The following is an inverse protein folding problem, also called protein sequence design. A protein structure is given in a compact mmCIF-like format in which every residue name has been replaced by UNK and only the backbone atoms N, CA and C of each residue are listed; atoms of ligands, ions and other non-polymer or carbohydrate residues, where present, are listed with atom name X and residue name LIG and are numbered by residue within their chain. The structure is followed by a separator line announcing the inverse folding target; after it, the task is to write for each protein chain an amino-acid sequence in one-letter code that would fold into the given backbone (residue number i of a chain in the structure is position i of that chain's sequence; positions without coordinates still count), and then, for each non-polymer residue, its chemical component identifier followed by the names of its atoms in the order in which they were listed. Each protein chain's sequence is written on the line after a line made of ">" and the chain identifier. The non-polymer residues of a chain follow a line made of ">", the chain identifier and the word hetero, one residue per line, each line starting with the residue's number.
data_IF_208062240098
#
_entry.id   IF_208062240098
#
_cell.length_a   1.000
_cell.length_b   1.000
_cell.length_c   1.000
_cell.angle_alpha   90.00
_cell.angle_beta   90.00
_cell.angle_gamma   90.00
#
_symmetry.space_group_name_H-M   'P 1'
#
loop_
_entity.id
_entity.type
_entity.pdbx_description
1 polymer ?
#
# COMPACT_ATOMS: atom_id res chain seq x y z
N UNK A 1 -34.07 0.08 -3.48
CA UNK A 1 -34.05 0.92 -3.94
C UNK A 1 -32.59 0.54 -5.02
N UNK A 2 -32.19 1.39 -5.97
CA UNK A 2 -30.75 0.59 -6.82
C UNK A 2 -29.45 1.61 -6.44
N UNK A 3 -28.33 1.49 -5.97
CA UNK A 3 -27.89 1.92 -5.59
C UNK A 3 -27.25 3.25 -6.78
N UNK A 4 -27.29 2.90 -7.84
CA UNK A 4 -26.92 3.75 -9.35
C UNK A 4 -27.24 4.63 -9.13
N UNK A 5 -28.88 4.68 -8.76
CA UNK A 5 -29.71 5.60 -9.16
C UNK A 5 -29.34 6.88 -8.12
N UNK A 6 -28.43 6.34 -6.69
CA UNK A 6 -28.18 7.63 -5.59
C UNK A 6 -26.85 8.09 -5.59
N UNK A 7 -26.21 7.63 -6.63
CA UNK A 7 -25.46 8.40 -7.26
C UNK A 7 -25.52 9.33 -7.98
N UNK A 8 -26.60 9.19 -9.04
CA UNK A 8 -27.12 9.71 -10.03
C UNK A 8 -27.56 11.37 -9.32
N UNK A 9 -28.21 10.81 -7.86
CA UNK A 9 -28.83 12.48 -7.39
C UNK A 9 -27.49 13.41 -7.03
N UNK A 10 -26.54 12.19 -6.63
CA UNK A 10 -25.29 13.24 -5.54
C UNK A 10 -24.83 13.97 -6.58
N UNK A 11 -24.40 13.14 -7.95
CA UNK A 11 -23.81 14.02 -9.09
C UNK A 11 -24.22 15.61 -9.76
N UNK A 12 -25.79 14.84 -10.00
CA UNK A 12 -26.51 16.28 -9.88
C UNK A 12 -27.44 17.52 -9.05
N UNK A 13 -27.02 16.91 -7.89
CA UNK A 13 -26.98 17.94 -6.95
C UNK A 13 -25.45 19.05 -7.02
N UNK A 14 -24.14 18.61 -7.23
CA UNK A 14 -23.52 18.91 -7.16
C UNK A 14 -23.02 20.04 -7.89
N UNK A 15 -24.02 19.73 -9.68
CA UNK A 15 -23.67 20.81 -10.34
C UNK A 15 -24.57 21.98 -10.29
N UNK A 16 -25.74 21.85 -9.53
CA UNK A 16 -26.46 22.43 -8.88
C UNK A 16 -25.80 23.98 -7.92
N UNK A 17 -25.52 23.56 -7.32
CA UNK A 17 -24.52 23.75 -6.34
C UNK A 17 -23.16 24.57 -6.61
N UNK A 18 -22.66 24.57 -7.46
CA UNK A 18 -21.55 24.93 -8.35
C UNK A 18 -21.98 26.58 -8.72
N UNK A 19 -23.17 26.27 -8.64
CA UNK A 19 -23.80 28.11 -9.70
C UNK A 19 -23.73 29.21 -7.85
N UNK A 20 -24.04 28.52 -6.93
CA UNK A 20 -23.78 29.39 -5.99
C UNK A 20 -22.85 29.90 -5.42
N UNK A 21 -21.19 28.96 -5.48
CA UNK A 21 -19.75 29.42 -4.65
C UNK A 21 -19.24 29.93 -5.32
N UNK A 22 -19.71 31.03 -6.63
CA UNK A 22 -18.77 32.11 -7.34
C UNK A 22 -19.62 33.48 -6.71
N UNK A 23 -20.39 33.51 -5.43
CA UNK A 23 -20.68 34.94 -5.13
C UNK A 23 -20.67 35.00 -3.50
N UNK A 24 -19.14 34.31 -2.91
CA UNK A 24 -18.83 34.75 -1.59
C UNK A 24 -17.58 35.48 -1.80
N UNK A 25 -17.40 36.97 -2.88
CA UNK A 25 -16.69 38.01 -2.68
C UNK A 25 -17.04 38.82 -1.42
N UNK A 26 -16.39 38.50 -0.42
CA UNK A 26 -16.08 39.22 0.91
C UNK A 26 -15.01 40.34 0.95
N UNK A 27 -15.30 41.25 0.65
CA UNK A 27 -14.71 42.83 0.40
C UNK A 27 -13.17 42.28 1.65
N UNK A 28 -12.35 41.94 1.03
CA UNK A 28 -10.67 42.10 1.72
C UNK A 28 -9.97 42.58 0.95
N UNK A 29 -10.33 43.47 -0.49
CA UNK A 29 -9.62 44.04 -1.86
C UNK A 29 -7.72 44.39 -1.54
N UNK A 30 -8.01 45.17 -0.28
CA UNK A 30 -6.97 46.04 -0.41
C UNK A 30 -5.43 45.41 0.02
N UNK A 31 -5.40 43.65 0.46
CA UNK A 31 -4.14 42.92 0.77
C UNK A 31 -4.23 41.66 -0.51
N UNK A 32 -4.69 41.63 -1.14
CA UNK A 32 -4.57 40.83 -2.46
C UNK A 32 -4.01 41.24 -3.67
N UNK A 33 -3.40 42.67 -4.21
CA UNK A 33 -2.16 42.76 -4.96
C UNK A 33 -1.18 42.28 -4.68
N UNK A 34 -0.50 42.78 -4.20
CA UNK A 34 0.21 42.50 -3.41
C UNK A 34 1.29 40.92 -3.55
N UNK A 35 0.54 39.96 -3.23
CA UNK A 35 0.83 38.96 -3.54
C UNK A 35 0.98 37.88 -4.69
N UNK A 36 -0.23 38.74 -5.43
CA UNK A 36 0.04 38.16 -6.87
C UNK A 36 1.13 38.50 -7.45
N UNK A 37 2.19 39.96 -7.48
CA UNK A 37 3.36 40.65 -7.73
C UNK A 37 4.25 39.59 -7.72
N UNK A 38 4.41 38.71 -6.58
CA UNK A 38 5.45 37.96 -5.79
C UNK A 38 5.90 36.80 -6.52
N UNK A 39 4.82 36.23 -7.06
CA UNK A 39 3.99 34.78 -7.67
C UNK A 39 4.29 34.95 -8.95
N UNK A 40 4.82 36.52 -9.91
CA UNK A 40 4.81 36.41 -11.26
C UNK A 40 6.34 36.19 -11.09
N UNK A 41 7.21 36.80 -10.53
CA UNK A 41 8.58 36.26 -10.28
C UNK A 41 9.17 34.87 -10.47
N UNK A 42 8.36 33.94 -9.65
CA UNK A 42 8.71 32.23 -9.99
C UNK A 42 8.20 32.00 -11.31
N UNK A 43 8.78 30.52 -11.31
CA UNK A 43 8.80 29.86 -12.43
C UNK A 43 8.24 28.48 -12.08
N UNK A 44 8.40 27.59 -12.89
CA UNK A 44 7.56 26.05 -12.74
C UNK A 44 7.02 25.85 -11.99
N UNK A 45 6.42 24.84 -11.42
CA UNK A 45 5.67 24.42 -10.05
C UNK A 45 5.91 25.09 -8.84
N UNK A 46 7.05 26.04 -8.28
CA UNK A 46 6.53 26.97 -7.64
C UNK A 46 5.55 28.22 -7.37
N UNK A 47 5.29 28.51 -9.00
CA UNK A 47 4.67 29.57 -9.45
C UNK A 47 3.32 29.00 -9.32
N UNK A 48 3.26 27.53 -9.84
CA UNK A 48 1.43 27.11 -9.46
C UNK A 48 1.25 27.20 -8.08
N UNK A 49 2.23 26.50 -7.40
CA UNK A 49 1.78 26.60 -5.87
C UNK A 49 1.78 27.74 -5.35
N UNK A 50 2.44 28.71 -5.62
CA UNK A 50 2.07 29.84 -5.39
C UNK A 50 1.10 30.81 -5.27
N UNK A 51 0.48 30.55 -6.90
CA UNK A 51 -1.19 31.38 -6.76
C UNK A 51 -2.30 30.11 -6.48
N UNK A 52 -1.86 28.74 -5.82
CA UNK A 52 -2.90 28.30 -5.16
C UNK A 52 -2.96 28.83 -3.97
N UNK A 53 -1.64 28.97 -2.94
CA UNK A 53 -1.37 29.65 -1.37
C UNK A 53 -2.02 30.41 -1.55
N UNK A 54 -2.37 31.73 -2.48
CA UNK A 54 -2.53 33.04 -2.58
C UNK A 54 -3.95 32.39 -2.91
N UNK A 55 -4.61 31.59 -3.05
CA UNK A 55 -6.80 31.55 -3.26
C UNK A 55 -6.48 31.82 -5.08
N UNK A 56 -5.39 31.66 -5.88
CA UNK A 56 -6.01 32.00 -6.81
C UNK A 56 -5.73 30.80 -7.95
N UNK A 57 -6.91 30.03 -7.19
CA UNK A 57 -6.82 28.72 -8.21
C UNK A 57 -7.06 28.33 -9.65
N UNK A 58 -7.34 29.79 -10.53
CA UNK A 58 -7.70 29.29 -12.00
C UNK A 58 -5.74 29.84 -12.13
N UNK A 59 -5.59 30.60 -11.99
CA UNK A 59 -3.77 31.53 -12.11
C UNK A 59 -3.00 29.90 -12.18
N UNK A 60 -3.03 29.16 -10.56
CA UNK A 60 -2.79 28.11 -10.36
C UNK A 60 -2.14 27.05 -11.35
N UNK A 61 -4.01 26.85 -12.34
CA UNK A 61 -4.25 25.39 -12.80
C UNK A 61 -3.53 25.79 -14.63
N UNK A 62 -3.56 27.49 -14.75
CA UNK A 62 -3.25 27.90 -15.82
C UNK A 62 -1.67 28.01 -16.10
N UNK A 63 -1.16 28.12 -14.81
CA UNK A 63 0.73 28.01 -15.31
C UNK A 63 0.95 25.99 -15.47
N UNK A 64 -0.11 25.39 -14.60
CA UNK A 64 0.06 23.93 -15.03
C UNK A 64 -0.18 23.46 -16.58
N UNK A 65 -0.88 24.18 -17.20
CA UNK A 65 -1.35 24.14 -18.64
C UNK A 65 -0.19 24.25 -19.68
N UNK A 66 0.82 25.44 -19.02
CA UNK A 66 2.15 25.69 -19.70
C UNK A 66 3.36 24.28 -19.85
N UNK A 67 2.95 23.45 -19.19
CA UNK A 67 3.60 22.22 -18.64
C UNK A 67 3.01 21.23 -19.69
N UNK A 68 4.38 20.11 -20.19
CA UNK A 68 3.78 19.25 -20.94
C UNK A 68 4.33 17.86 -20.08
N UNK A 69 3.30 16.69 -20.90
CA UNK A 69 3.90 15.40 -20.51
C UNK A 69 3.65 15.26 -18.88
N UNK A 70 4.91 14.77 -18.45
CA UNK A 70 4.61 14.49 -17.07
C UNK A 70 4.49 15.84 -15.49
N UNK A 71 5.26 16.45 -16.19
CA UNK A 71 5.49 17.64 -15.49
C UNK A 71 4.09 18.16 -15.28
N UNK A 72 2.87 18.17 -16.23
CA UNK A 72 1.24 18.77 -16.44
C UNK A 72 0.81 18.07 -15.16
N UNK A 73 1.13 16.29 -15.47
CA UNK A 73 0.58 15.88 -14.60
C UNK A 73 0.56 15.49 -13.23
N UNK A 74 2.42 16.04 -12.65
CA UNK A 74 2.83 16.18 -11.60
C UNK A 74 2.05 17.51 -11.01
N UNK A 75 2.17 18.68 -11.55
CA UNK A 75 1.02 19.72 -11.70
C UNK A 75 0.03 19.92 -10.76
N UNK A 76 -1.06 18.83 -11.71
CA UNK A 76 -2.27 18.56 -11.49
C UNK A 76 -2.69 18.10 -10.24
N UNK A 77 -1.75 16.79 -10.08
CA UNK A 77 -1.84 16.13 -9.02
C UNK A 77 -1.21 16.83 -7.78
N UNK A 78 -0.66 17.94 -7.55
CA UNK A 78 0.43 18.25 -6.60
C UNK A 78 -0.84 19.44 -6.21
N UNK A 79 -1.54 20.17 -6.97
CA UNK A 79 -2.94 21.02 -6.73
C UNK A 79 -4.13 20.42 -6.05
N UNK A 80 -4.24 19.38 -6.65
CA UNK A 80 -5.62 18.74 -5.87
C UNK A 80 -5.63 17.89 -5.18
N UNK A 81 -4.01 17.50 -4.38
CA UNK A 81 -3.46 16.74 -3.16
C UNK A 81 -3.38 18.26 -2.17
N UNK A 82 -2.91 19.45 -2.35
CA UNK A 82 -3.10 20.61 -1.37
C UNK A 82 -4.17 21.36 -1.07
N UNK A 83 -5.18 20.98 -1.92
CA UNK A 83 -6.58 21.23 -1.97
C UNK A 83 -7.41 20.08 -1.11
N UNK A 84 -7.19 19.58 -0.80
CA UNK A 84 -8.26 18.22 -0.25
C UNK A 84 -7.40 17.99 0.90
N UNK A 85 -5.72 18.53 1.50
CA UNK A 85 -5.45 18.54 2.48
C UNK A 85 -5.83 19.63 3.65
N UNK A 86 -5.67 20.69 2.60
CA UNK A 86 -6.38 22.37 3.53
C UNK A 86 -7.68 22.10 3.87
N UNK A 87 -9.05 21.37 2.86
CA UNK A 87 -9.99 21.58 3.10
C UNK A 87 -11.02 20.49 2.42
N UNK A 88 -10.95 19.17 3.25
CA UNK A 88 -12.34 18.12 2.44
C UNK A 88 -13.16 18.47 1.99
N UNK A 89 -13.48 19.66 2.45
CA UNK A 89 -15.53 19.75 1.50
C UNK A 89 -14.70 20.30 0.47
N UNK A 90 -13.69 20.71 -0.33
CA UNK A 90 -13.24 21.38 -1.69
C UNK A 90 -13.05 19.81 -2.74
N UNK A 91 -13.20 18.45 -2.09
CA UNK A 91 -13.12 17.12 -3.39
C UNK A 91 -13.45 17.30 -4.34
N UNK A 92 -14.67 17.99 -4.50
CA UNK A 92 -15.06 18.07 -5.81
C UNK A 92 -13.85 19.03 -7.12
N UNK A 93 -13.49 19.99 -6.62
CA UNK A 93 -12.65 20.96 -7.56
C UNK A 93 -11.56 19.63 -7.35
N UNK A 94 -10.55 19.24 -6.40
CA UNK A 94 -9.76 18.26 -6.43
C UNK A 94 -10.09 16.81 -7.88
N UNK A 95 -11.33 16.82 -7.75
CA UNK A 95 -11.49 15.51 -8.41
C UNK A 95 -11.98 16.14 -9.88
N UNK A 96 -12.01 16.83 -10.23
CA UNK A 96 -12.11 18.04 -11.36
C UNK A 96 -10.61 18.29 -11.74
N UNK A 97 -9.58 18.51 -10.92
CA UNK A 97 -8.28 18.65 -11.57
C UNK A 97 -7.53 17.62 -11.84
N UNK A 98 -7.85 16.24 -11.16
CA UNK A 98 -7.46 14.81 -11.32
C UNK A 98 -7.90 14.63 -12.95
N UNK A 99 -9.14 14.96 -13.10
CA UNK A 99 -9.89 14.61 -14.65
C UNK A 99 -8.96 15.17 -15.26
N UNK A 100 -8.43 16.48 -15.44
CA UNK A 100 -8.15 17.04 -16.51
C UNK A 100 -6.31 16.31 -16.55
N UNK A 101 -6.07 15.30 -16.07
CA UNK A 101 -4.90 14.52 -16.45
C UNK A 101 -5.19 13.30 -17.28
N UNK A 102 -4.33 13.41 -18.42
CA UNK A 102 -4.19 13.01 -19.49
C UNK A 102 -3.61 11.15 -18.96
N UNK A 103 -2.68 11.42 -18.09
CA UNK A 103 -2.09 9.97 -17.63
C UNK A 103 -1.89 10.33 -16.24
N UNK A 104 -2.19 9.01 -15.36
CA UNK A 104 -1.74 9.13 -13.98
C UNK A 104 -3.12 9.76 -13.27
N UNK A 105 -4.17 9.89 -13.65
CA UNK A 105 -5.37 9.53 -13.08
C UNK A 105 -5.20 8.61 -11.97
N UNK A 106 -5.10 7.87 -11.89
CA UNK A 106 -5.15 6.40 -11.55
C UNK A 106 -4.40 6.76 -10.27
N UNK A 107 -3.30 7.30 -10.34
CA UNK A 107 -2.42 8.08 -8.98
C UNK A 107 -3.10 9.10 -8.16
N UNK A 108 -3.45 10.27 -8.59
CA UNK A 108 -4.52 10.98 -8.45
C UNK A 108 -5.40 10.82 -7.21
N UNK A 109 -6.20 9.91 -8.19
CA UNK A 109 -7.02 9.26 -7.37
C UNK A 109 -7.07 8.46 -6.14
N UNK A 110 -6.28 7.74 -6.39
CA UNK A 110 -5.50 6.79 -5.10
C UNK A 110 -4.53 7.60 -3.91
N UNK A 111 -4.38 8.86 -4.47
CA UNK A 111 -3.51 9.74 -3.17
C UNK A 111 -4.92 10.32 -2.21
N UNK A 112 -5.65 10.99 -3.34
CA UNK A 112 -6.86 11.83 -2.73
C UNK A 112 -7.55 10.81 -1.74
N UNK A 113 -8.09 9.32 -2.51
CA UNK A 113 -8.96 8.50 -1.29
C UNK A 113 -7.39 8.14 0.08
N UNK A 114 -6.55 8.51 -0.16
CA UNK A 114 -5.15 8.30 0.93
C UNK A 114 -5.21 9.44 2.22
N UNK A 115 -6.09 10.52 1.94
CA UNK A 115 -5.79 11.33 2.52
C UNK A 115 -7.74 11.69 3.19
N UNK A 116 -8.26 11.12 2.84
CA UNK A 116 -9.92 11.75 2.56
C UNK A 116 -10.36 10.49 3.58
N UNK A 117 -9.98 9.12 3.51
CA UNK A 117 -10.03 7.84 4.29
C UNK A 117 -9.74 8.07 6.02
N UNK A 118 -8.89 9.06 6.00
CA UNK A 118 -8.93 9.50 7.67
C UNK A 118 -9.99 10.51 8.41
N UNK A 119 -10.79 11.10 7.38
CA UNK A 119 -12.24 11.52 7.97
C UNK A 119 -13.29 11.10 7.84
N UNK A 120 -13.55 10.25 6.18
CA UNK A 120 -14.85 10.04 5.52
C UNK A 120 -14.01 8.64 4.95
N UNK A 121 -14.73 7.20 5.49
CA UNK A 121 -14.07 6.62 4.19
C UNK A 121 -14.77 5.72 3.51
N UNK A 122 -15.88 6.36 3.33
CA UNK A 122 -17.20 6.39 1.90
C UNK A 122 -17.00 7.30 0.98
N UNK A 123 -16.69 8.58 0.94
CA UNK A 123 -15.72 9.19 -0.23
C UNK A 123 -14.90 8.67 0.04
N UNK A 124 -13.74 8.23 0.49
CA UNK A 124 -12.41 8.04 0.16
C UNK A 124 -12.99 6.52 -0.63
N UNK A 125 -13.71 5.32 -0.51
CA UNK A 125 -14.02 4.02 -1.51
C UNK A 125 -14.49 4.58 -2.62
N UNK A 126 -15.63 6.09 -2.31
CA UNK A 126 -15.98 6.43 -4.17
C UNK A 126 -15.14 6.63 -5.01
N UNK A 127 -13.90 7.62 -4.23
CA UNK A 127 -12.33 7.70 -4.99
C UNK A 127 -11.90 6.29 -5.54
N UNK A 128 -11.42 5.53 -5.20
CA UNK A 128 -11.05 3.93 -5.32
C UNK A 128 -11.66 3.47 -7.06
N UNK A 129 -13.31 3.35 -6.67
CA UNK A 129 -14.50 3.16 -7.06
C UNK A 129 -14.11 4.31 -8.90
N UNK A 130 -13.81 5.17 -8.69
CA UNK A 130 -13.22 5.83 -9.99
C UNK A 130 -12.11 5.29 -10.56
N UNK A 131 -10.93 4.18 -9.49
CA UNK A 131 -9.90 4.27 -10.50
C UNK A 131 -10.34 2.77 -11.16
N UNK A 132 -9.00 2.15 -12.17
CA UNK A 132 -9.39 0.93 -12.74
C UNK A 132 -7.56 0.61 -13.36
N UNK A 133 -7.54 -0.54 -12.21
CA UNK A 133 -8.45 -1.56 -11.15
C UNK A 133 -8.33 -0.90 -9.87
N UNK A 134 -9.90 -1.37 -9.24
CA UNK A 134 -10.05 -0.58 -7.79
C UNK A 134 -9.17 -1.02 -6.85
N UNK A 135 -8.90 -2.31 -6.82
CA UNK A 135 -8.22 -3.01 -5.67
C UNK A 135 -7.00 -2.81 -5.38
N UNK A 136 -6.31 -1.72 -6.38
CA UNK A 136 -5.27 -0.92 -5.86
C UNK A 136 -4.89 0.04 -5.21
N UNK A 137 -6.00 0.49 -5.58
CA UNK A 137 -6.67 1.87 -4.65
C UNK A 137 -6.82 1.27 -3.26
N UNK A 138 -7.37 0.34 -3.03
CA UNK A 138 -8.07 -0.51 -1.95
C UNK A 138 -6.73 -0.72 -0.99
N UNK A 139 -5.51 -1.34 -1.62
CA UNK A 139 -4.60 -1.17 -0.88
C UNK A 139 -4.00 -0.37 0.20
N UNK A 140 -3.87 1.09 -1.22
CA UNK A 140 -3.56 1.87 -0.25
C UNK A 140 -4.06 2.47 1.00
N UNK A 141 -5.20 2.66 0.79
CA UNK A 141 -6.61 3.22 2.05
C UNK A 141 -6.16 2.31 2.99
N UNK A 142 -6.56 0.77 3.10
CA UNK A 142 -6.07 -0.06 3.50
C UNK A 142 -4.62 -0.07 4.11
N UNK A 143 -3.66 0.55 3.84
CA UNK A 143 -2.33 0.81 4.37
C UNK A 143 -2.74 1.59 5.72
N UNK A 144 -3.38 3.44 5.03
CA UNK A 144 -3.80 4.18 5.53
C UNK A 144 -4.73 4.31 7.12
N UNK A 145 -5.51 3.59 6.69
CA UNK A 145 -6.51 3.46 8.07
C UNK A 145 -6.31 2.39 9.06
N UNK A 146 -5.08 1.93 8.68
CA UNK A 146 -4.46 0.77 9.45
C UNK A 146 -3.66 1.29 11.04
N UNK A 147 -3.38 2.10 10.46
CA UNK A 147 -2.95 3.73 11.62
C UNK A 147 -3.83 3.66 12.84
N UNK A 148 -5.39 3.60 12.76
CA UNK A 148 -6.56 4.17 13.18
C UNK A 148 -6.74 2.36 14.02
N UNK A 149 -6.32 1.71 13.89
CA UNK A 149 -6.75 0.50 15.26
C UNK A 149 -7.36 -0.53 13.94
N UNK A 150 -7.36 -1.93 14.22
CA UNK A 150 -7.76 -3.40 13.61
C UNK A 150 -9.42 -3.14 13.34
N UNK A 151 -10.12 -2.61 14.37
CA UNK A 151 -11.56 -2.60 13.93
C UNK A 151 -11.87 -1.48 12.75
N UNK A 152 -11.24 -0.75 12.88
CA UNK A 152 -11.96 0.21 12.00
C UNK A 152 -11.26 0.15 10.51
N UNK A 153 -10.37 -0.84 10.13
CA UNK A 153 -9.80 -1.41 9.39
C UNK A 153 -10.74 -2.30 8.82
N UNK A 154 -10.97 -3.57 9.40
CA UNK A 154 -12.02 -4.69 9.03
C UNK A 154 -12.91 -3.80 9.01
N UNK A 155 -13.73 -3.24 9.12
CA UNK A 155 -14.95 -2.63 9.06
C UNK A 155 -14.79 -1.80 7.15
N UNK A 156 -13.49 -1.26 7.17
CA UNK A 156 -13.49 -0.36 5.85
C UNK A 156 -13.31 -1.99 5.20
N UNK A 157 -12.42 -3.15 5.04
CA UNK A 157 -11.98 -4.11 4.07
C UNK A 157 -13.33 -4.78 3.89
N UNK A 158 -14.03 -5.24 4.83
CA UNK A 158 -15.19 -5.75 4.45
C UNK A 158 -16.38 -4.38 3.90
N UNK A 159 -16.17 -4.30 3.44
CA UNK A 159 -17.24 -2.94 3.10
C UNK A 159 -16.45 -2.79 1.50
N UNK A 160 -15.40 -2.62 0.89
CA UNK A 160 -15.09 -2.95 -0.13
C UNK A 160 -14.79 -4.57 -0.77
N UNK A 161 -14.53 -5.47 0.20
CA UNK A 161 -14.55 -7.08 -0.09
C UNK A 161 -13.47 -7.25 -0.73
N UNK A 162 -12.43 -6.51 -0.95
CA UNK A 162 -10.79 -7.11 -1.49
C UNK A 162 -9.98 -7.51 -0.50
N UNK A 163 -9.71 -8.73 -1.22
CA UNK A 163 -8.71 -9.38 -0.04
C UNK A 163 -7.06 -8.26 -0.06
N UNK A 164 -7.27 -7.41 -0.86
CA UNK A 164 -5.92 -6.21 -1.03
C UNK A 164 -6.02 -5.14 -0.12
N UNK A 165 -7.45 -5.00 0.11
CA UNK A 165 -7.52 -4.60 1.58
C UNK A 165 -6.06 -4.77 2.44
N UNK A 166 -6.84 -5.69 3.11
CA UNK A 166 -5.77 -6.47 4.64
C UNK A 166 -4.79 -6.89 4.22
N UNK A 167 -3.87 -7.36 3.07
CA UNK A 167 -2.41 -7.93 3.09
C UNK A 167 -1.76 -6.29 3.45
N UNK A 168 -1.73 -5.27 3.20
CA UNK A 168 -0.95 -4.33 3.82
C UNK A 168 -1.09 -3.87 4.96
N UNK A 169 -2.62 -3.82 5.38
CA UNK A 169 -3.09 -3.03 6.23
C UNK A 169 -2.29 -4.19 7.51
N UNK A 170 -2.88 -5.47 7.42
CA UNK A 170 -2.04 -6.45 8.25
C UNK A 170 -0.50 -6.45 8.25
N UNK A 171 -0.18 -6.20 7.58
CA UNK A 171 1.66 -5.97 7.44
C UNK A 171 1.94 -5.13 8.14
N UNK A 172 1.39 -3.23 8.62
CA UNK A 172 1.76 -2.36 9.18
C UNK A 172 1.21 -2.64 9.94
N UNK A 173 0.28 -3.12 11.03
CA UNK A 173 -0.14 -3.66 12.14
C UNK A 173 0.80 -4.42 12.78
N UNK A 174 1.38 -5.34 11.85
CA UNK A 174 2.33 -6.32 12.89
C UNK A 174 3.69 -5.64 12.95
N UNK A 175 3.97 -4.80 12.75
CA UNK A 175 4.90 -3.86 12.98
C UNK A 175 4.97 -3.68 14.57
N UNK A 176 3.70 -3.78 14.94
CA UNK A 176 3.62 -2.81 16.84
C UNK A 176 2.52 -3.89 16.97
N UNK A 177 1.83 -5.17 16.72
CA UNK A 177 0.94 -5.71 17.47
C UNK A 177 0.44 -6.89 16.54
N UNK A 178 1.35 -8.39 16.36
CA UNK A 178 1.25 -8.55 15.54
C UNK A 178 -0.13 -9.81 15.45
N UNK A 179 -0.26 -9.72 16.87
CA UNK A 179 -2.06 -10.21 17.21
C UNK A 179 -3.05 -9.91 16.39
N UNK A 180 -3.11 -8.27 16.47
CA UNK A 180 -4.74 -7.48 15.81
C UNK A 180 -3.86 -7.63 14.41
N UNK A 181 -2.87 -7.74 13.62
CA UNK A 181 -2.64 -8.21 12.49
C UNK A 181 -3.10 -9.26 11.96
N UNK A 182 -3.11 -10.42 13.02
CA UNK A 182 -3.49 -11.69 12.74
C UNK A 182 -5.05 -11.76 12.78
N UNK A 183 -5.80 -10.94 13.31
CA UNK A 183 -6.98 -10.64 13.15
C UNK A 183 -7.72 -10.34 12.03
N UNK A 184 -6.97 -9.60 11.07
CA UNK A 184 -6.92 -9.04 9.83
C UNK A 184 -7.02 -10.08 8.93
N UNK A 185 -5.66 -10.96 8.67
CA UNK A 185 -6.02 -11.98 7.78
C UNK A 185 -7.13 -13.29 7.92
N UNK A 186 -7.26 -13.53 9.21
CA UNK A 186 -8.58 -14.34 9.90
C UNK A 186 -9.72 -13.63 9.43
N UNK A 187 -9.75 -12.21 9.21
CA UNK A 187 -11.04 -11.89 8.63
C UNK A 187 -11.30 -11.80 7.34
N UNK A 188 -10.18 -11.25 6.47
CA UNK A 188 -9.99 -11.71 5.01
C UNK A 188 -10.31 -12.89 4.60
N UNK A 189 -9.94 -14.14 5.45
CA UNK A 189 -10.03 -15.72 4.94
C UNK A 189 -11.64 -16.03 4.99
N UNK A 190 -12.23 -15.13 5.85
CA UNK A 190 -13.85 -15.65 6.18
C UNK A 190 -15.06 -14.60 5.38
N UNK A 191 -14.39 -13.67 5.33
CA UNK A 191 -15.19 -12.31 4.03
C UNK A 191 -14.95 -12.20 2.86
N UNK A 192 -13.94 -12.50 2.55
CA UNK A 192 -13.84 -12.48 1.05
C UNK A 192 -13.62 -14.23 0.24
N UNK A 193 -14.04 -13.83 -1.27
CA UNK A 193 -14.16 -15.15 -1.93
C UNK A 193 -12.71 -15.59 -2.94
N UNK A 194 -11.43 -14.70 -2.32
CA UNK A 194 -10.39 -14.63 -2.96
C UNK A 194 -9.18 -15.31 -1.67
N UNK A 195 -8.39 -16.45 -2.19
CA UNK A 195 -7.44 -16.54 -1.11
C UNK A 195 -6.25 -15.77 -0.10
N UNK A 196 -6.74 -15.15 0.85
CA UNK A 196 -5.90 -14.31 2.08
C UNK A 196 -4.63 -14.68 2.54
N UNK A 197 -4.20 -15.70 1.69
CA UNK A 197 -3.07 -16.69 2.22
C UNK A 197 -2.14 -15.94 2.11
N UNK A 198 -1.97 -14.64 1.40
CA UNK A 198 -0.84 -13.77 1.19
C UNK A 198 -0.58 -12.88 2.45
N UNK A 199 -1.46 -12.85 3.00
CA UNK A 199 -1.91 -11.34 4.12
C UNK A 199 -0.73 -12.72 5.20
N UNK A 200 -0.68 -14.02 5.98
CA UNK A 200 -0.36 -14.53 6.63
C UNK A 200 1.30 -14.29 6.50
N UNK A 201 1.97 -14.76 4.93
CA UNK A 201 3.39 -14.32 4.89
C UNK A 201 3.54 -13.12 4.99
N UNK A 202 3.25 -11.87 4.40
CA UNK A 202 3.52 -10.49 4.72
C UNK A 202 3.35 -10.24 6.27
N UNK A 203 2.45 -10.62 7.31
CA UNK A 203 2.84 -10.88 8.64
C UNK A 203 3.84 -11.45 8.96
N UNK A 204 3.96 -12.55 8.40
CA UNK A 204 5.54 -13.62 9.01
C UNK A 204 6.65 -12.71 8.76
N UNK A 205 6.69 -11.97 7.51
CA UNK A 205 7.85 -11.02 7.35
C UNK A 205 8.04 -9.98 7.96
N UNK A 206 6.97 -9.56 8.46
CA UNK A 206 7.39 -8.24 9.37
C UNK A 206 7.80 -8.84 10.73
N UNK A 207 7.20 -9.99 11.10
CA UNK A 207 7.29 -10.46 12.68
C UNK A 207 8.66 -11.36 12.61
N UNK A 208 9.01 -11.66 11.43
CA UNK A 208 10.40 -12.28 11.71
C UNK A 208 11.69 -11.69 11.91
N UNK A 209 11.31 -9.96 11.97
CA UNK A 209 12.21 -9.48 12.23
C UNK A 209 12.98 -9.02 13.77
N UNK A 210 11.81 -9.70 14.80
CA UNK A 210 11.71 -9.36 16.37
C UNK A 210 11.56 -10.27 16.77
N UNK A 211 11.12 -11.63 16.13
CA UNK A 211 9.93 -12.56 16.81
C UNK A 211 10.21 -14.19 15.58
N UNK A 212 11.40 -14.52 15.41
CA UNK A 212 11.38 -15.65 14.43
C UNK A 212 10.12 -16.85 14.60
N UNK A 213 10.53 -17.21 15.87
CA UNK A 213 9.05 -18.33 16.22
C UNK A 213 8.06 -18.33 16.22
N UNK A 214 7.12 -16.78 16.82
CA UNK A 214 6.14 -16.43 16.09
C UNK A 214 5.81 -15.95 14.59
N UNK A 215 6.80 -15.51 13.92
CA UNK A 215 6.30 -16.27 12.20
C UNK A 215 6.53 -17.46 11.81
N UNK A 216 7.31 -18.39 12.42
CA UNK A 216 7.17 -20.06 12.08
C UNK A 216 5.48 -19.98 12.11
N UNK A 217 4.68 -19.69 13.32
CA UNK A 217 3.60 -20.06 13.70
C UNK A 217 2.68 -19.12 12.74
N UNK A 218 2.77 -18.25 12.62
CA UNK A 218 1.71 -17.35 12.07
C UNK A 218 1.78 -18.29 10.32
N UNK A 219 3.12 -18.55 9.87
CA UNK A 219 3.02 -19.32 8.94
C UNK A 219 2.21 -20.50 8.68
N UNK A 220 2.43 -21.60 9.75
CA UNK A 220 1.37 -22.62 10.26
C UNK A 220 0.31 -22.71 10.05
N UNK A 221 -0.31 -21.06 10.83
CA UNK A 221 -2.15 -20.99 11.04
C UNK A 221 -1.87 -20.51 9.50
N UNK A 222 -1.53 -20.22 8.70
CA UNK A 222 -1.99 -19.72 7.33
C UNK A 222 -2.02 -20.87 5.96
N UNK A 223 -1.31 -21.58 6.63
CA UNK A 223 -1.36 -23.19 5.94
C UNK A 223 -2.67 -23.53 6.54
N UNK A 224 -3.07 -23.82 7.42
CA UNK A 224 -3.83 -24.24 8.14
C UNK A 224 -5.26 -23.49 7.03
N UNK A 225 -5.59 -22.54 6.73
CA UNK A 225 -6.19 -22.03 5.79
C UNK A 225 -6.18 -22.19 4.85
N UNK A 226 -5.08 -21.99 4.04
CA UNK A 226 -4.74 -22.23 2.45
C UNK A 226 -5.03 -23.64 2.54
N UNK A 227 -5.00 -24.99 3.39
CA UNK A 227 -5.59 -26.59 3.29
C UNK A 227 -6.59 -26.85 2.47
N UNK A 228 -7.49 -25.53 2.87
CA UNK A 228 -8.90 -24.99 1.82
C UNK A 228 -8.51 -25.48 -0.03
N UNK A 229 -7.62 -24.52 -0.33
CA UNK A 229 -6.88 -24.52 -1.66
C UNK A 229 -5.95 -25.08 -2.11
N UNK A 230 -5.70 -26.26 -1.66
CA UNK A 230 -4.60 -27.42 -1.85
C UNK A 230 -2.90 -26.71 -2.46
N UNK A 231 -2.93 -25.74 -1.47
CA UNK A 231 -1.56 -24.86 -1.97
C UNK A 231 -0.50 -25.34 -1.10
N UNK A 232 1.26 -25.41 -1.50
CA UNK A 232 1.83 -25.38 -1.01
C UNK A 232 2.82 -23.91 -0.04
N UNK A 233 1.51 -23.38 0.47
CA UNK A 233 1.77 -22.25 1.38
C UNK A 233 3.18 -22.08 2.74
N UNK A 234 2.73 -23.22 3.81
CA UNK A 234 3.59 -22.96 4.74
C UNK A 234 4.88 -22.84 4.63
N UNK A 235 5.29 -23.69 3.47
CA UNK A 235 6.82 -23.35 3.01
C UNK A 235 7.45 -22.02 2.30
N UNK A 236 6.54 -21.53 2.01
CA UNK A 236 7.08 -20.02 0.95
C UNK A 236 7.25 -19.20 2.05
N UNK A 237 5.80 -19.21 2.78
CA UNK A 237 5.59 -18.03 3.84
C UNK A 237 6.96 -18.45 4.92
N UNK A 238 7.53 -19.57 5.24
CA UNK A 238 8.43 -19.69 6.09
C UNK A 238 9.76 -19.02 5.21
N UNK A 239 10.22 -19.66 3.75
CA UNK A 239 11.50 -18.99 3.03
C UNK A 239 11.26 -17.65 2.85
N UNK A 240 10.53 -17.21 2.53
CA UNK A 240 9.41 -15.37 2.40
C UNK A 240 10.20 -14.78 3.70
N UNK A 241 9.84 -15.36 4.97
CA UNK A 241 10.37 -14.68 6.30
C UNK A 241 11.51 -14.74 6.48
N UNK A 242 12.09 -15.84 6.41
CA UNK A 242 13.61 -16.35 6.45
C UNK A 242 14.17 -14.98 5.59
N UNK A 243 14.10 -14.71 4.41
CA UNK A 243 14.38 -14.03 3.00
C UNK A 243 14.55 -12.67 4.15
N UNK A 244 13.47 -12.03 4.36
CA UNK A 244 13.08 -10.81 4.78
C UNK A 244 14.50 -10.57 5.92
N UNK A 245 14.79 -11.17 6.82
CA UNK A 245 15.62 -10.91 8.12
C UNK A 245 16.93 -11.67 7.68
N UNK A 246 17.15 -12.15 6.43
CA UNK A 246 18.49 -13.20 6.24
C UNK A 246 19.68 -11.75 6.04
N UNK A 247 19.23 -10.38 6.07
CA UNK A 247 20.49 -9.29 6.27
C UNK A 247 20.56 -8.80 7.72
N UNK A 248 19.65 -9.14 8.81
CA UNK A 248 19.89 -8.24 9.80
C UNK A 248 20.21 -9.55 11.24
N UNK A 249 19.26 -10.55 10.91
CA UNK A 249 19.21 -11.29 11.66
C UNK A 249 19.10 -13.03 11.37
N UNK A 250 21.12 -13.12 10.76
CA UNK A 250 21.12 -14.63 10.23
C UNK A 250 20.72 -15.33 10.64
N UNK A 251 20.61 -15.77 12.80
CA UNK A 251 20.64 -16.74 13.55
C UNK A 251 18.65 -17.03 12.96
N UNK A 252 18.14 -15.89 13.00
CA UNK A 252 17.00 -15.92 12.99
C UNK A 252 16.44 -16.71 11.64
N UNK A 253 17.03 -16.22 10.88
CA UNK A 253 16.76 -17.26 9.50
C UNK A 253 17.11 -18.22 9.21
N UNK A 254 18.29 -18.50 9.65
CA UNK A 254 18.77 -20.43 10.23
C UNK A 254 17.65 -20.93 10.87
N UNK A 255 17.36 -20.27 12.04
CA UNK A 255 16.11 -21.06 12.27
C UNK A 255 14.80 -21.08 12.29
N UNK A 256 14.28 -20.49 10.92
CA UNK A 256 13.32 -20.29 10.15
C UNK A 256 13.26 -21.56 9.16
N UNK A 257 14.61 -21.47 8.38
CA UNK A 257 14.75 -22.04 7.81
C UNK A 257 14.97 -24.18 8.23
N UNK A 258 15.41 -24.21 9.24
CA UNK A 258 15.96 -25.25 10.28
C UNK A 258 14.28 -26.05 10.65
N UNK A 259 13.46 -25.74 10.27
CA UNK A 259 12.41 -25.93 10.63
C UNK A 259 11.55 -26.89 9.02
N UNK A 260 11.71 -26.58 8.29
CA UNK A 260 11.71 -26.80 7.29
C UNK A 260 12.34 -28.40 6.93
N UNK A 261 11.54 -29.03 5.93
CA UNK A 261 12.32 -30.56 5.80
C UNK A 261 12.58 -30.46 3.83
N UNK A 262 13.40 -31.70 3.75
CA UNK A 262 13.36 -32.13 2.74
C UNK A 262 14.18 -30.64 1.80
N UNK A 263 13.20 -30.83 0.52
CA UNK A 263 13.98 -30.09 -0.79
C UNK A 263 13.18 -28.29 -0.39
N UNK A 264 12.98 -28.03 0.51
CA UNK A 264 11.75 -27.02 1.03
C UNK A 264 13.01 -26.33 1.80
N UNK A 265 13.79 -27.10 2.79
CA UNK A 265 14.99 -26.61 3.63
C UNK A 265 15.92 -26.39 2.64
N UNK A 266 16.15 -26.84 2.02
CA UNK A 266 17.37 -27.06 0.91
C UNK A 266 17.54 -25.26 -0.06
N UNK A 267 15.76 -25.32 -0.49
CA UNK A 267 15.18 -24.04 -1.49
C UNK A 267 15.75 -22.44 -0.40
N UNK A 268 14.84 -22.75 1.53
CA UNK A 268 15.16 -21.54 2.18
C UNK A 268 16.46 -21.43 2.43
N UNK A 269 17.49 -22.07 2.71
CA UNK A 269 18.53 -22.20 2.86
C UNK A 269 19.39 -21.54 1.48
N UNK A 270 19.35 -22.05 0.99
CA UNK A 270 19.96 -20.83 -0.88
C UNK A 270 19.34 -19.87 -1.38
N UNK A 271 18.10 -19.91 -0.52
CA UNK A 271 17.48 -18.26 -0.72
C UNK A 271 18.42 -17.42 0.24
N UNK A 272 18.44 -18.02 1.27
CA UNK A 272 19.25 -16.89 2.48
C UNK A 272 20.97 -16.87 2.38
N UNK A 273 21.36 -17.65 1.18
CA UNK A 273 23.07 -17.96 0.87
C UNK A 273 23.78 -16.68 0.97
N UNK A 274 23.25 -14.88 0.61
CA UNK A 274 24.16 -14.12 0.85
C UNK A 274 24.60 -13.72 2.43
N UNK A 275 24.59 -14.45 3.47
CA UNK A 275 24.45 -14.49 5.18
C UNK A 275 25.21 -14.97 5.80
N UNK A 276 25.55 -16.06 6.02
CA UNK A 276 26.45 -17.26 6.96
C UNK A 276 28.12 -17.04 6.12
N UNK A 277 28.85 -16.57 7.15
CA UNK A 277 30.19 -17.31 7.42
C UNK A 277 30.81 -18.12 8.40
N UNK A 278 29.41 -18.82 8.52
CA UNK A 278 29.62 -19.96 9.98
C UNK A 278 29.31 -20.70 9.42
N UNK A 279 30.56 -21.51 9.48
CA UNK A 279 30.79 -22.81 8.92
C UNK A 279 30.42 -24.27 9.45
N UNK A 280 29.59 -23.96 10.66
CA UNK A 280 28.59 -24.96 11.24
C UNK A 280 27.49 -24.63 10.79
N UNK A 281 26.85 -23.89 10.13
CA UNK A 281 25.19 -23.15 9.02
C UNK A 281 25.66 -23.78 8.01
N UNK A 282 27.06 -23.68 7.46
CA UNK A 282 27.02 -24.05 5.85
C UNK A 282 27.30 -25.82 5.76
N UNK A 283 27.62 -25.93 6.97
CA UNK A 283 28.05 -27.59 6.81
C UNK A 283 26.76 -28.17 7.00
N UNK A 284 25.86 -27.76 7.76
CA UNK A 284 24.45 -28.36 7.78
C UNK A 284 23.51 -28.11 6.89
N UNK A 285 23.70 -26.96 6.38
CA UNK A 285 22.95 -26.61 4.68
C UNK A 285 23.66 -27.77 3.58
N UNK A 286 24.88 -27.82 3.70
CA UNK A 286 25.51 -28.86 2.28
C UNK A 286 24.91 -30.35 2.89
N UNK A 287 25.49 -30.41 3.83
CA UNK A 287 24.80 -32.19 4.51
C UNK A 287 23.45 -32.52 4.11
N UNK A 288 22.63 -31.29 4.01
CA UNK A 288 21.38 -31.55 4.00
C UNK A 288 21.12 -31.08 2.12
N UNK A 289 21.55 -30.18 1.50
CA UNK A 289 21.45 -30.02 0.06
C UNK A 289 22.06 -31.46 -0.89
N UNK A 290 23.00 -31.99 -0.18
CA UNK A 290 23.42 -33.35 -0.45
C UNK A 290 22.49 -34.43 -0.33
N UNK A 291 21.83 -34.34 0.77
CA UNK A 291 21.13 -35.36 1.05
C UNK A 291 19.66 -35.52 0.11
N UNK A 292 19.66 -34.38 0.08
CA UNK A 292 18.12 -34.32 -1.30
C UNK A 292 18.81 -34.41 -2.59
N UNK A 293 19.86 -33.45 -3.18
CA UNK A 293 19.74 -33.18 -4.37
C UNK A 293 20.79 -34.30 -5.09
N UNK A 294 21.82 -34.85 -4.24
CA UNK A 294 22.76 -35.57 -4.49
C UNK A 294 24.21 -35.02 -4.45
N UNK A 295 24.80 -35.53 -5.62
CA UNK A 295 25.66 -34.47 -6.54
C UNK A 295 25.58 -33.62 -7.79
N UNK A 296 24.19 -32.73 -7.16
CA UNK A 296 24.39 -32.19 -8.27
C UNK A 296 25.25 -30.74 -8.72
N UNK A 297 26.19 -30.51 -9.82
CA UNK A 297 26.93 -29.72 -9.85
C UNK A 297 27.00 -28.35 -9.46
N UNK A 298 26.21 -27.61 -8.88
CA UNK A 298 26.05 -26.79 -8.43
C UNK A 298 25.47 -26.34 -6.78
N UNK A 299 24.94 -27.47 -6.30
CA UNK A 299 25.40 -27.94 -5.09
C UNK A 299 26.91 -28.21 -4.44
N UNK A 300 27.05 -29.01 -5.39
CA UNK A 300 28.64 -29.94 -5.20
C UNK A 300 29.85 -28.16 -4.64
N UNK A 301 29.69 -27.57 -6.02
CA UNK A 301 30.60 -26.22 -6.41
C UNK A 301 30.05 -25.46 -5.04
N UNK A 302 29.09 -25.16 -4.64
CA UNK A 302 28.67 -24.47 -3.72
C UNK A 302 29.40 -24.69 -2.26
N UNK A 303 28.71 -25.78 -1.93
CA UNK A 303 29.63 -26.75 -1.01
C UNK A 303 30.87 -27.17 -0.98
N UNK A 304 31.96 -27.06 -2.08
CA UNK A 304 32.97 -26.77 -1.81
C UNK A 304 33.64 -25.48 -1.88
N UNK A 305 32.93 -24.66 -2.42
CA UNK A 305 33.56 -22.94 -2.17
C UNK A 305 32.87 -22.42 -0.90
N UNK A 306 32.00 -22.93 0.12
CA UNK A 306 31.83 -22.29 1.25
C UNK A 306 32.11 -22.98 2.41
N UNK A 307 32.23 -24.90 2.75
CA UNK A 307 32.41 -25.55 3.96
C UNK A 307 33.62 -25.78 3.95
#
# INVERSE_FOLDING_TARGET
>A
MNKRMIILIIVLASITGYILLTQKDSDNTSGNETKIDECVNLTGLEKAKCYLDGGYLNESLDVCENFTGEERNLCYQGIALDITKKDTGDLNASIEICNKMSEGRFYCYTYLASIVVKSDTDTAIFLCDLTSPPHICYTTIGRVISHRGVNETIALCRKVNYSTCYKPAAAVTAKNDYKSALLLCRDCANTTNTPCTECYSDVAKEVAFYAPQEAIEICTEGELIAGRYLYPFAYMCQIDAADAISGTNESGAFEICGNLTGVNKASCYFRVVKVSNNTGHIREMCDHMMGVWGEEPNVMRYCRDYA
#
